data_IF_500933625054
#
_entry.id   IF_500933625054
#
_cell.length_a   1.000
_cell.length_b   1.000
_cell.length_c   1.000
_cell.angle_alpha   90.00
_cell.angle_beta   90.00
_cell.angle_gamma   90.00
#
_symmetry.space_group_name_H-M   'P 1'
#
loop_
_entity.id
_entity.type
_entity.pdbx_description
1 polymer ?
#
# COMPACT_ATOMS: atom_id res chain seq x y z
N UNK A 1 21.26 12.58 -35.09
CA UNK A 1 20.14 13.05 -33.98
C UNK A 1 20.14 12.54 -32.71
N UNK A 2 19.66 13.05 -31.54
CA UNK A 2 19.45 12.10 -30.37
C UNK A 2 19.02 10.85 -29.96
N UNK A 3 19.75 9.91 -29.73
CA UNK A 3 19.15 8.51 -29.77
C UNK A 3 18.41 8.47 -28.83
N UNK A 4 17.20 8.64 -28.97
CA UNK A 4 15.70 8.60 -28.43
C UNK A 4 15.54 7.40 -28.24
N UNK A 5 16.37 6.29 -27.33
CA UNK A 5 16.53 5.04 -26.84
C UNK A 5 15.73 5.18 -25.31
N UNK A 6 14.74 4.97 -25.19
CA UNK A 6 14.22 4.41 -23.79
C UNK A 6 15.00 3.73 -23.20
N UNK A 7 15.27 4.29 -21.77
CA UNK A 7 16.53 3.66 -20.71
C UNK A 7 15.70 3.24 -19.79
N UNK A 8 14.84 4.43 -19.15
CA UNK A 8 14.36 3.34 -18.02
C UNK A 8 13.00 3.40 -18.10
N UNK A 9 12.31 2.74 -17.35
CA UNK A 9 10.38 2.65 -16.81
C UNK A 9 10.41 3.08 -15.26
N UNK A 10 9.32 3.73 -15.12
CA UNK A 10 8.79 4.05 -13.80
C UNK A 10 7.36 3.61 -14.03
N UNK A 11 6.82 2.92 -12.55
CA UNK A 11 5.68 2.52 -12.40
C UNK A 11 5.01 3.01 -11.56
N UNK A 12 3.77 3.38 -11.49
CA UNK A 12 2.73 3.47 -10.39
C UNK A 12 2.83 2.01 -9.88
N UNK A 13 2.19 2.04 -8.51
CA UNK A 13 2.67 0.66 -7.53
C UNK A 13 1.12 0.15 -6.87
N UNK A 14 0.63 0.73 -6.43
CA UNK A 14 -0.84 0.51 -5.64
C UNK A 14 -1.62 0.59 -6.42
N UNK A 15 -2.01 -0.88 -6.78
CA UNK A 15 -3.18 -1.08 -7.91
C UNK A 15 -2.70 -1.69 -9.33
N UNK A 16 -1.43 -0.89 -9.74
CA UNK A 16 -0.69 -0.92 -10.94
C UNK A 16 0.33 -2.44 -10.91
N UNK A 17 0.57 -2.71 -9.53
CA UNK A 17 2.11 -3.74 -9.64
C UNK A 17 1.45 -4.68 -8.43
N UNK A 18 0.76 -3.88 -7.46
CA UNK A 18 0.12 -5.03 -6.44
C UNK A 18 -1.28 -5.05 -6.60
N UNK A 19 -1.86 -5.69 -5.86
CA UNK A 19 -3.22 -6.37 -5.57
C UNK A 19 -3.37 -5.63 -4.43
N UNK A 20 -3.21 -4.15 -3.85
CA UNK A 20 -3.82 -3.80 -2.88
C UNK A 20 -5.25 -4.25 -1.92
N UNK A 21 -6.47 -4.38 -2.82
CA UNK A 21 -7.57 -4.42 -2.23
C UNK A 21 -7.67 -5.77 -1.86
N UNK A 22 -7.12 -7.18 -2.29
CA UNK A 22 -7.72 -8.33 -1.59
C UNK A 22 -6.40 -8.55 -0.49
N UNK A 23 -5.48 -8.26 -0.90
CA UNK A 23 -4.08 -8.13 0.08
C UNK A 23 -4.91 -7.51 1.87
N UNK A 24 -5.60 -6.23 1.57
CA UNK A 24 -6.11 -5.63 2.77
C UNK A 24 -6.90 -6.46 3.82
N UNK A 25 -7.99 -7.07 2.84
CA UNK A 25 -8.81 -7.79 2.92
C UNK A 25 -8.07 -8.75 3.54
N UNK A 26 -7.29 -9.17 3.19
CA UNK A 26 -6.68 -10.94 3.93
C UNK A 26 -5.85 -10.58 5.19
N UNK A 27 -5.21 -9.70 5.74
CA UNK A 27 -4.57 -8.84 6.81
C UNK A 27 -5.89 -8.61 7.88
N UNK A 28 -6.93 -8.48 7.27
CA UNK A 28 -8.31 -8.00 7.73
C UNK A 28 -8.88 -9.43 8.94
N UNK A 29 -9.08 -10.29 7.60
CA UNK A 29 -9.37 -11.82 7.90
C UNK A 29 -8.70 -11.93 8.96
N UNK A 30 -7.48 -12.76 8.63
CA UNK A 30 -6.69 -12.92 9.52
C UNK A 30 -6.77 -12.25 10.86
N UNK A 31 -6.93 -10.65 11.08
CA UNK A 31 -7.17 -9.94 12.59
C UNK A 31 -8.39 -10.47 12.93
N UNK A 32 -9.72 -10.49 12.18
CA UNK A 32 -10.67 -11.20 12.49
C UNK A 32 -10.73 -12.80 12.82
N UNK A 33 -9.80 -13.81 12.42
CA UNK A 33 -9.62 -15.09 13.29
C UNK A 33 -8.95 -14.94 14.76
N UNK A 34 -7.77 -13.91 15.22
CA UNK A 34 -7.54 -13.70 15.83
C UNK A 34 -8.29 -12.92 17.14
N UNK A 35 -9.15 -12.14 16.45
CA UNK A 35 -9.93 -11.67 17.36
C UNK A 35 -11.65 -11.97 17.66
N UNK A 36 -11.78 -12.53 17.25
CA UNK A 36 -13.44 -13.20 16.59
C UNK A 36 -14.17 -11.30 15.98
N UNK A 37 -13.73 -10.87 15.13
CA UNK A 37 -14.37 -10.09 14.70
C UNK A 37 -15.08 -10.92 13.67
N UNK A 38 -16.46 -10.38 13.36
CA UNK A 38 -17.79 -10.25 11.99
C UNK A 38 -17.64 -9.12 11.10
N UNK A 39 -16.67 -8.61 10.32
CA UNK A 39 -16.62 -7.48 9.60
C UNK A 39 -16.49 -7.77 8.26
N UNK A 40 -17.79 -6.84 7.36
CA UNK A 40 -17.18 -6.60 6.01
C UNK A 40 -15.94 -6.49 5.61
N UNK A 41 -14.66 -7.03 5.48
CA UNK A 41 -13.30 -6.55 5.04
C UNK A 41 -12.91 -5.78 3.89
N UNK A 42 -14.37 -6.58 3.18
CA UNK A 42 -14.56 -5.92 1.25
C UNK A 42 -14.88 -4.30 1.98
N UNK A 43 -15.54 -4.18 2.39
CA UNK A 43 -16.36 -2.89 2.78
C UNK A 43 -15.12 -2.10 3.52
N UNK A 44 -14.43 -2.31 4.34
CA UNK A 44 -13.53 -2.03 5.13
C UNK A 44 -12.23 -1.60 4.41
N UNK A 45 -11.88 -2.97 3.53
CA UNK A 45 -10.43 -1.81 2.81
C UNK A 45 -10.68 -0.89 1.79
N UNK A 46 -12.39 -1.12 1.24
CA UNK A 46 -12.67 -0.07 0.28
C UNK A 46 -12.72 1.41 0.70
N UNK A 47 -13.03 1.39 2.23
CA UNK A 47 -13.11 2.65 2.87
C UNK A 47 -12.02 3.16 3.45
N UNK A 48 -11.43 1.98 3.90
CA UNK A 48 -10.04 2.53 4.08
C UNK A 48 -8.87 3.17 3.32
N UNK A 49 -9.20 2.51 1.59
CA UNK A 49 -8.80 3.56 0.59
C UNK A 49 -9.35 4.89 0.36
N UNK A 50 -10.52 5.00 0.52
CA UNK A 50 -11.27 5.84 0.31
C UNK A 50 -11.19 7.43 0.78
N UNK A 51 -10.68 7.28 1.95
CA UNK A 51 -9.63 8.14 2.95
C UNK A 51 -8.53 8.52 2.16
N UNK A 52 -7.76 7.71 1.59
CA UNK A 52 -6.43 8.41 0.92
C UNK A 52 -6.30 10.00 0.26
N UNK A 53 -7.86 9.99 -1.09
CA UNK A 53 -7.11 11.36 -1.41
C UNK A 53 -7.59 12.24 -0.84
N UNK A 54 -8.52 12.19 0.24
CA UNK A 54 -8.87 13.39 1.19
C UNK A 54 -7.76 14.20 2.12
N UNK A 55 -6.91 12.89 2.34
CA UNK A 55 -5.68 12.77 3.36
C UNK A 55 -4.41 13.60 2.82
N UNK A 56 -4.55 12.74 0.88
CA UNK A 56 -3.34 13.44 0.31
C UNK A 56 -3.87 15.33 -0.08
N UNK A 57 -5.11 15.30 -0.20
CA UNK A 57 -5.70 16.88 -0.80
C UNK A 57 -5.08 17.64 0.13
N UNK A 58 -4.90 17.38 1.93
CA UNK A 58 -5.01 18.56 2.76
C UNK A 58 -3.31 18.72 2.86
N UNK A 59 -2.53 18.29 2.19
CA UNK A 59 -1.12 17.90 2.33
C UNK A 59 -1.08 19.01 0.98
N UNK A 60 -1.49 18.31 -0.09
CA UNK A 60 -1.07 19.45 -1.53
C UNK A 60 -1.80 20.60 -1.67
N UNK A 61 -2.81 20.96 -0.69
CA UNK A 61 -3.30 22.33 -0.64
C UNK A 61 -3.48 22.96 0.71
N UNK A 62 -2.04 22.81 0.95
CA UNK A 62 -0.92 23.65 2.24
C UNK A 62 -1.80 23.74 2.95
N UNK A 63 -2.98 23.04 3.33
CA UNK A 63 -3.66 22.56 4.80
C UNK A 63 -3.05 21.94 5.97
N UNK A 64 -1.73 20.77 4.94
CA UNK A 64 -1.42 19.95 6.12
C UNK A 64 0.23 20.04 5.85
N UNK A 65 1.29 20.46 6.96
CA UNK A 65 2.57 19.37 6.96
C UNK A 65 2.72 18.01 5.90
N UNK A 66 4.22 18.40 5.56
CA UNK A 66 4.05 16.63 4.50
C UNK A 66 4.40 15.84 5.84
N UNK A 67 3.64 14.83 5.96
CA UNK A 67 3.75 13.29 6.27
C UNK A 67 3.82 12.23 5.48
N UNK A 68 4.84 11.56 5.93
CA UNK A 68 4.75 10.27 5.13
C UNK A 68 3.84 9.00 5.26
N UNK A 69 3.48 8.47 4.57
CA UNK A 69 2.02 8.04 4.12
C UNK A 69 1.67 6.85 5.18
N UNK A 70 2.52 6.04 5.68
CA UNK A 70 2.58 5.33 6.69
C UNK A 70 1.91 5.74 8.01
N UNK A 71 2.05 7.40 8.19
CA UNK A 71 1.25 8.28 9.14
C UNK A 71 -0.29 8.18 8.84
N UNK A 72 -0.44 8.32 7.67
CA UNK A 72 -1.81 8.79 6.93
C UNK A 72 -2.44 7.48 6.72
N UNK A 73 -2.03 6.49 6.47
CA UNK A 73 -2.85 5.03 6.95
C UNK A 73 -2.73 4.71 8.47
N UNK A 74 -2.27 5.04 9.11
CA UNK A 74 -2.64 4.86 10.67
C UNK A 74 -3.52 5.63 11.07
N UNK A 75 -3.68 7.12 10.27
CA UNK A 75 -4.99 8.03 10.69
C UNK A 75 -6.02 7.42 10.41
N UNK A 76 -6.48 7.04 9.05
CA UNK A 76 -7.35 6.77 8.60
C UNK A 76 -7.75 5.14 8.73
N UNK A 77 -6.71 4.32 9.62
CA UNK A 77 -7.15 3.15 9.97
C UNK A 77 -7.88 3.65 11.12
N UNK A 78 -7.45 4.06 12.27
CA UNK A 78 -8.44 4.63 13.22
C UNK A 78 -9.49 4.98 13.09
N UNK A 79 -9.84 5.92 12.09
CA UNK A 79 -11.15 6.37 11.31
C UNK A 79 -11.80 5.16 11.23
N UNK A 80 -11.16 4.36 10.16
CA UNK A 80 -12.08 2.90 10.11
C UNK A 80 -12.52 2.47 11.19
N UNK A 81 -11.49 2.30 12.15
CA UNK A 81 -11.87 1.58 13.39
C UNK A 81 -13.17 1.85 14.04
N UNK A 82 -13.14 3.00 14.16
CA UNK A 82 -14.02 3.80 14.41
C UNK A 82 -15.43 3.75 13.88
N UNK A 83 -15.39 4.04 12.53
CA UNK A 83 -16.46 3.94 11.95
C UNK A 83 -17.25 2.17 12.11
N UNK A 84 -16.48 1.36 12.20
CA UNK A 84 -17.17 -0.22 12.08
C UNK A 84 -17.24 -0.58 13.76
N UNK A 85 -16.84 0.48 14.53
CA UNK A 85 -17.10 -0.10 15.82
C UNK A 85 -15.89 -1.41 16.54
N UNK A 86 -14.82 -1.35 15.70
CA UNK A 86 -13.99 -2.57 16.21
C UNK A 86 -13.48 -1.49 17.07
N UNK A 87 -13.22 -1.79 18.39
CA UNK A 87 -12.36 -1.39 20.19
C UNK A 87 -11.77 -3.08 20.55
N UNK A 88 -11.22 -2.52 21.20
CA UNK A 88 -10.09 -3.72 22.02
C UNK A 88 -9.13 -3.93 21.82
N UNK A 89 -8.42 -3.53 20.40
CA UNK A 89 -6.91 -3.28 19.82
C UNK A 89 -5.72 -2.63 20.75
N UNK A 90 -4.83 -3.14 20.66
CA UNK A 90 -3.59 -2.33 21.24
C UNK A 90 -3.25 -1.72 20.45
N UNK A 91 -2.46 -0.78 20.64
CA UNK A 91 -1.65 0.01 19.66
C UNK A 91 -0.41 -0.68 18.75
N UNK A 92 0.17 -2.14 19.12
CA UNK A 92 0.77 -2.66 18.57
C UNK A 92 -0.18 -3.53 17.55
N UNK A 93 -1.17 -4.11 18.10
CA UNK A 93 -1.65 -4.60 16.94
C UNK A 93 -2.42 -3.69 15.64
N UNK A 94 -3.09 -2.22 16.04
CA UNK A 94 -3.27 -1.38 15.11
C UNK A 94 -1.89 -0.75 13.89
N UNK A 95 -0.34 -0.59 14.77
CA UNK A 95 0.48 -0.78 14.20
C UNK A 95 0.58 -1.71 13.38
N UNK A 96 0.69 -3.20 13.50
CA UNK A 96 0.43 -4.54 12.71
C UNK A 96 -0.31 -4.41 11.82
N UNK A 97 -1.41 -4.11 11.62
CA UNK A 97 -2.54 -4.19 10.84
C UNK A 97 -2.14 -2.89 10.26
N UNK A 98 -1.79 -1.93 10.27
CA UNK A 98 -0.67 -0.65 9.28
C UNK A 98 -0.66 -0.69 8.56
N UNK A 99 0.56 -2.17 8.94
CA UNK A 99 1.41 -2.87 7.98
C UNK A 99 0.94 -3.69 7.22
N UNK A 100 -0.02 -3.39 6.90
CA UNK A 100 -0.53 -4.28 5.75
C UNK A 100 -0.39 -3.80 4.62
N UNK A 101 -0.70 -2.52 4.19
CA UNK A 101 0.11 -1.87 3.10
C UNK A 101 2.09 -2.40 2.90
N UNK A 102 2.50 -2.56 3.77
CA UNK A 102 3.39 -3.07 3.19
C UNK A 102 3.40 -4.69 2.88
N UNK A 103 2.82 -5.58 3.37
CA UNK A 103 2.66 -7.09 2.95
C UNK A 103 1.57 -6.79 2.13
N UNK A 104 1.65 -6.13 1.12
CA UNK A 104 0.58 -6.08 -0.39
C UNK A 104 1.04 -7.33 -1.13
N UNK A 105 0.36 -8.09 -2.04
CA UNK A 105 0.75 -9.39 -3.15
C UNK A 105 0.84 -8.82 -4.53
N UNK A 106 2.21 -9.10 -5.15
CA UNK A 106 2.14 -8.75 -6.66
C UNK A 106 0.98 -9.18 -7.48
N UNK A 107 0.59 -8.80 -8.46
CA UNK A 107 -0.07 -9.29 -9.42
C UNK A 107 0.84 -10.59 -9.94
N UNK A 108 -0.10 -11.95 -10.59
CA UNK A 108 0.29 -12.97 -10.48
C UNK A 108 1.82 -12.94 -11.79
N UNK A 109 1.38 -11.65 -13.03
CA UNK A 109 2.73 -11.62 -14.19
C UNK A 109 3.92 -10.97 -13.34
N UNK A 110 3.47 -10.01 -12.51
CA UNK A 110 4.65 -8.60 -11.74
C UNK A 110 5.89 -9.37 -12.37
N UNK A 111 6.09 -9.82 -11.15
CA UNK A 111 7.37 -10.80 -10.85
C UNK A 111 8.58 -11.03 -11.98
N UNK A 112 7.82 -11.92 -12.67
CA UNK A 112 8.61 -12.49 -14.08
C UNK A 112 8.21 -11.41 -14.79
N UNK A 113 7.39 -10.48 -15.30
CA UNK A 113 7.79 -9.42 -16.01
C UNK A 113 8.18 -8.16 -15.72
N UNK A 114 8.46 -7.80 -14.24
CA UNK A 114 9.46 -6.35 -14.28
C UNK A 114 10.83 -7.41 -14.42
N UNK A 115 11.17 -8.81 -13.92
CA UNK A 115 12.37 -9.02 -14.17
C UNK A 115 12.93 -9.21 -15.35
N UNK A 116 11.85 -9.79 -16.82
CA UNK A 116 12.35 -9.89 -17.90
C UNK A 116 12.51 -8.03 -17.97
N UNK A 117 11.90 -7.20 -17.91
CA UNK A 117 12.05 -5.57 -18.67
C UNK A 117 13.24 -4.80 -17.51
N UNK A 118 13.34 -5.64 -16.30
CA UNK A 118 14.93 -5.56 -15.71
C UNK A 118 15.97 -5.46 -16.89
N UNK A 119 15.87 -6.25 -17.37
CA UNK A 119 17.19 -6.89 -18.30
C UNK A 119 17.38 -6.26 -19.50
N UNK A 120 16.71 -4.98 -19.64
CA UNK A 120 17.07 -3.96 -21.11
C UNK A 120 16.67 -2.79 -20.73
N UNK A 121 16.50 -2.49 -19.11
CA UNK A 121 15.29 -1.48 -18.77
C UNK A 121 16.12 -1.19 -17.39
N UNK A 122 16.30 0.10 -17.04
CA UNK A 122 16.33 0.83 -15.27
C UNK A 122 14.77 0.58 -15.07
N UNK A 123 14.29 -0.21 -13.73
CA UNK A 123 12.85 -0.09 -13.31
C UNK A 123 12.91 0.22 -12.22
N UNK A 124 12.39 1.47 -12.57
CA UNK A 124 12.15 2.21 -10.76
C UNK A 124 10.00 2.53 -10.08
N UNK A 125 10.06 2.24 -9.14
CA UNK A 125 8.63 3.26 -8.69
C UNK A 125 8.61 4.68 -8.91
N UNK A 126 7.57 4.47 -9.34
CA UNK A 126 6.58 6.25 -9.31
C UNK A 126 5.60 6.49 -8.26
N UNK A 127 5.91 6.43 -6.80
CA UNK A 127 4.51 6.29 -5.55
C UNK A 127 4.72 7.24 -4.65
N UNK A 128 3.50 7.59 -4.23
CA UNK A 128 3.53 7.98 -3.05
C UNK A 128 3.89 7.66 -1.60
N UNK A 129 4.41 5.89 -1.97
CA UNK A 129 4.88 5.15 -0.71
C UNK A 129 6.07 5.75 -0.15
N UNK A 130 6.55 5.78 1.47
CA UNK A 130 7.55 5.72 1.71
C UNK A 130 8.56 5.02 1.68
N UNK A 131 10.00 5.37 1.52
CA UNK A 131 10.97 4.58 1.05
C UNK A 131 10.66 3.34 2.24
N UNK A 132 10.18 2.74 3.32
CA UNK A 132 10.18 1.86 4.45
C UNK A 132 9.00 1.15 3.57
N UNK A 133 7.97 1.86 3.20
CA UNK A 133 6.85 0.61 2.68
C UNK A 133 6.84 0.18 1.51
N UNK A 134 7.62 0.74 0.65
CA UNK A 134 7.99 0.32 -1.10
C UNK A 134 9.56 -0.75 -0.67
N UNK A 135 10.39 -0.35 0.13
CA UNK A 135 11.55 -1.84 0.74
C UNK A 135 10.93 -2.70 1.05
N UNK A 136 10.06 -2.69 1.91
CA UNK A 136 9.54 -3.89 2.82
C UNK A 136 8.47 -4.63 1.62
N UNK A 137 7.34 -3.86 1.07
CA UNK A 137 6.87 -4.63 0.00
C UNK A 137 7.45 -4.97 -1.33
N UNK A 138 8.50 -4.46 -1.55
CA UNK A 138 9.44 -5.00 -2.55
C UNK A 138 10.32 -6.63 -2.21
N UNK A 139 10.87 -6.79 -0.96
CA UNK A 139 10.95 -7.69 -0.37
C UNK A 139 10.71 -8.59 -0.28
N UNK A 140 9.27 -8.48 0.62
CA UNK A 140 8.09 -9.71 0.47
C UNK A 140 7.70 -9.84 -0.59
N UNK A 141 7.58 -9.07 -2.08
CA UNK A 141 6.88 -9.70 -3.10
C UNK A 141 7.65 -10.00 -3.57
N UNK A 142 9.16 -9.93 -4.03
CA UNK A 142 10.00 -10.26 -4.64
C UNK A 142 10.12 -9.39 -6.11
N UNK A 143 9.83 -7.95 -5.97
CA UNK A 143 9.67 -6.83 -6.75
C UNK A 143 11.08 -6.42 -7.21
N UNK A 144 11.81 -6.37 -8.42
CA UNK A 144 13.42 -6.50 -8.31
C UNK A 144 13.52 -4.76 -8.75
N UNK A 145 13.43 -3.94 -7.91
CA UNK A 145 13.09 -2.56 -8.66
C UNK A 145 15.09 -2.26 -8.52
N UNK A 146 15.60 -1.44 -9.15
CA UNK A 146 16.64 -1.14 -9.18
C UNK A 146 17.12 0.24 -8.31
#
# INVERSE_FOLDING_TARGET
MPDNQVKALIFDVFGTVVDWRSSVIREGEALAARKGLDIDWAAFADGWRSLYDPAMARIRDGNRDFVKLDVLHRENLLEMLDRTGITGLSEAEIDDFNYAWHRLDPWPDVVAGLTRLKSKFIIATQSNGNIALMVNMAKRAGLPWD
#
